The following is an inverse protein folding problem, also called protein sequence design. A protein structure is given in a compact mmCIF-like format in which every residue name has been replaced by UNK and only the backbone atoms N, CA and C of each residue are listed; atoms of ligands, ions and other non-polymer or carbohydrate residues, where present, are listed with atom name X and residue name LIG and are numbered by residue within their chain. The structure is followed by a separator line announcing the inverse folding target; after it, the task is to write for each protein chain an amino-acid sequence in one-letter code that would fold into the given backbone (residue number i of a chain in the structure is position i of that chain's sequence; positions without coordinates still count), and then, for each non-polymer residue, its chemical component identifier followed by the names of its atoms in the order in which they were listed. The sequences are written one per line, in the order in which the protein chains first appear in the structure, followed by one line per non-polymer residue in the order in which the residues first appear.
data_IF_485563793654
#
_entry.id   IF_485563793654
#
_cell.length_a   1.000
_cell.length_b   1.000
_cell.length_c   1.000
_cell.angle_alpha   90.00
_cell.angle_beta   90.00
_cell.angle_gamma   90.00
#
_symmetry.space_group_name_H-M   'P 1'
#
loop_
_entity.id
_entity.type
_entity.pdbx_description
1 polymer ?
#
# COMPACT_ATOMS: atom_id res chain seq x y z
N UNK A 1 6.54 -1.22 -18.71
CA UNK A 1 7.19 -2.66 -17.47
C UNK A 1 7.07 -2.28 -16.42
N UNK A 2 6.88 -3.53 -15.72
CA UNK A 2 6.26 -2.98 -14.09
C UNK A 2 7.88 -3.07 -12.98
N UNK A 3 8.17 -2.86 -12.05
CA UNK A 3 9.35 -2.97 -10.89
C UNK A 3 8.11 -3.12 -10.12
N UNK A 4 9.03 -4.39 -9.37
CA UNK A 4 8.74 -4.59 -8.13
C UNK A 4 9.87 -4.28 -6.59
N UNK A 5 9.91 -3.81 -5.80
CA UNK A 5 10.62 -3.49 -5.14
C UNK A 5 10.61 -3.79 -4.04
N UNK A 6 10.56 -5.15 -3.31
CA UNK A 6 9.97 -5.54 -1.82
C UNK A 6 11.26 -4.69 -0.93
N UNK A 7 10.69 -3.61 -0.38
CA UNK A 7 11.59 -2.67 0.68
C UNK A 7 11.65 -3.44 1.82
N UNK A 8 10.55 -4.09 2.74
CA UNK A 8 10.53 -5.04 3.08
C UNK A 8 9.41 -5.95 3.77
N UNK A 9 9.95 -7.68 4.54
CA UNK A 9 8.89 -8.84 4.40
C UNK A 9 8.89 -9.55 5.34
N UNK A 10 8.23 -9.44 6.35
CA UNK A 10 7.88 -10.16 7.51
C UNK A 10 7.97 -9.28 8.67
N UNK A 11 8.00 -9.35 10.05
CA UNK A 11 7.29 -8.78 11.69
C UNK A 11 7.92 -7.48 11.32
N UNK A 12 8.85 -7.34 10.98
CA UNK A 12 9.17 -6.00 11.08
C UNK A 12 8.94 -4.94 10.48
N UNK A 13 7.95 -5.29 9.55
CA UNK A 13 7.24 -4.16 8.23
C UNK A 13 6.99 -5.11 7.26
N UNK A 14 6.19 -5.15 6.64
CA UNK A 14 5.65 -5.07 4.77
C UNK A 14 5.84 -3.97 4.76
N UNK A 15 6.61 -3.83 3.65
CA UNK A 15 6.43 -2.67 2.29
C UNK A 15 6.94 -3.23 0.99
N UNK A 16 5.86 -2.78 -0.05
CA UNK A 16 6.22 -3.42 -1.27
C UNK A 16 6.00 -2.16 -2.32
N UNK A 17 7.03 -1.60 -3.39
CA UNK A 17 7.15 -0.65 -3.91
C UNK A 17 6.79 -1.09 -5.16
N UNK A 18 6.13 -0.68 -6.40
CA UNK A 18 5.41 -0.86 -7.16
C UNK A 18 5.49 0.26 -8.44
N UNK A 19 6.29 0.06 -9.41
CA UNK A 19 6.56 1.29 -10.12
C UNK A 19 6.23 0.51 -11.54
N UNK A 20 5.98 1.78 -12.22
CA UNK A 20 5.58 1.39 -13.51
C UNK A 20 6.54 2.87 -14.01
N UNK A 21 6.42 2.90 -15.48
CA UNK A 21 7.47 4.05 -16.00
C UNK A 21 6.79 5.23 -15.43
N UNK A 22 5.82 5.74 -15.28
CA UNK A 22 5.00 7.01 -14.73
C UNK A 22 4.48 7.26 -13.60
N UNK A 23 4.28 6.11 -12.85
CA UNK A 23 3.22 5.60 -11.82
C UNK A 23 3.95 4.86 -11.00
N UNK A 24 3.91 5.28 -9.18
CA UNK A 24 4.10 4.37 -8.15
C UNK A 24 3.28 4.14 -7.46
N UNK A 25 3.27 3.39 -7.20
CA UNK A 25 2.12 2.65 -5.99
C UNK A 25 3.09 2.07 -4.62
N UNK A 26 2.25 1.95 -3.51
CA UNK A 26 2.72 0.97 -2.04
C UNK A 26 1.89 0.17 -1.88
N UNK A 27 1.95 -1.22 -1.75
CA UNK A 27 1.11 -2.31 -0.93
C UNK A 27 1.88 -2.38 0.47
N UNK A 28 1.16 -2.12 1.39
CA UNK A 28 1.58 -2.18 2.73
C UNK A 28 2.65 -1.06 2.85
N UNK A 29 2.21 -0.93 4.31
CA UNK A 29 3.01 0.54 5.08
C UNK A 29 3.64 0.23 6.24
N UNK A 30 3.84 -1.06 6.15
CA UNK A 30 4.38 -1.85 7.61
C UNK A 30 5.77 -1.25 8.39
N UNK A 31 6.80 0.15 7.36
CA UNK A 31 7.48 0.53 7.85
C UNK A 31 7.16 2.25 8.35
N UNK A 32 7.98 2.83 8.79
CA UNK A 32 8.14 3.99 9.38
C UNK A 32 8.46 4.64 7.85
N UNK A 33 8.16 5.61 7.94
CA UNK A 33 8.84 6.81 6.78
C UNK A 33 10.36 7.09 6.67
N UNK A 34 11.22 6.99 7.42
CA UNK A 34 12.08 7.14 7.21
C UNK A 34 12.64 5.72 6.62
N UNK A 35 12.48 4.59 7.26
CA UNK A 35 12.85 3.56 6.63
C UNK A 35 12.28 3.16 5.15
N UNK A 36 11.15 3.30 4.67
CA UNK A 36 10.75 3.56 3.37
C UNK A 36 11.50 4.44 2.81
N UNK A 37 12.01 5.47 3.22
CA UNK A 37 13.04 6.87 2.21
C UNK A 37 13.97 5.48 1.70
N UNK A 38 14.75 5.49 2.95
CA UNK A 38 16.28 4.55 3.18
C UNK A 38 16.07 3.53 2.23
N UNK A 39 15.27 2.83 2.51
CA UNK A 39 14.96 0.96 1.56
C UNK A 39 15.11 1.34 0.33
N UNK A 40 14.17 2.09 -0.53
CA UNK A 40 13.54 3.06 -1.28
C UNK A 40 14.99 3.72 -2.44
N UNK A 41 15.60 4.47 -1.88
CA UNK A 41 16.80 4.91 -2.07
C UNK A 41 17.95 4.07 -1.96
N UNK A 42 18.38 3.10 -1.02
CA UNK A 42 18.86 1.82 -1.16
C UNK A 42 18.90 0.58 -2.73
N UNK A 43 18.07 0.95 -3.42
CA UNK A 43 17.54 -0.11 -4.41
C UNK A 43 17.35 0.86 -5.65
N UNK A 44 17.90 2.00 -5.98
CA UNK A 44 18.09 3.11 -6.46
C UNK A 44 16.69 3.63 -7.22
N UNK A 45 15.75 3.36 -6.09
CA UNK A 45 14.40 4.12 -6.26
C UNK A 45 13.71 5.31 -5.32
N UNK A 46 12.95 6.43 -5.41
CA UNK A 46 12.31 6.58 -4.76
C UNK A 46 10.80 6.90 -4.29
N UNK A 47 10.26 7.47 -3.28
CA UNK A 47 9.01 7.79 -2.83
C UNK A 47 8.20 9.03 -3.93
N UNK A 48 9.23 9.36 -4.52
CA UNK A 48 8.15 10.76 -5.62
C UNK A 48 7.85 9.90 -6.21
N UNK A 49 6.78 11.31 -6.15
CA UNK A 49 5.87 10.43 -7.47
C UNK A 49 4.94 9.13 -7.04
N UNK A 50 5.05 9.17 -5.89
CA UNK A 50 4.06 7.93 -5.30
C UNK A 50 2.53 8.49 -5.36
N UNK A 51 1.47 7.53 -6.10
CA UNK A 51 0.37 8.03 -6.42
C UNK A 51 -0.88 7.17 -4.92
N UNK A 52 -0.57 6.54 -4.92
CA UNK A 52 -1.97 5.59 -3.89
C UNK A 52 -0.57 4.67 -3.13
N UNK A 53 -1.42 4.59 -2.45
CA UNK A 53 -1.23 3.19 -1.00
C UNK A 53 -2.40 2.11 -1.41
N UNK A 54 -1.88 0.72 -1.19
CA UNK A 54 -3.15 -0.03 -1.18
C UNK A 54 -2.79 -0.90 0.20
N UNK A 55 -3.86 -1.76 1.21
CA UNK A 55 -3.24 -1.87 2.21
C UNK A 55 -4.37 -3.22 2.27
N UNK A 56 -3.32 -4.31 2.31
CA UNK A 56 -3.94 -5.85 2.07
C UNK A 56 -4.87 -6.08 3.40
N UNK A 57 -4.25 -5.60 4.90
CA UNK A 57 -5.26 -5.84 5.99
C UNK A 57 -4.66 -5.05 7.13
N UNK A 58 -5.22 -5.36 8.60
CA UNK A 58 -5.10 -4.31 9.54
C UNK A 58 -4.13 -4.41 10.37
N UNK A 59 -3.30 -5.28 9.98
CA UNK A 59 -2.02 -5.86 11.24
C UNK A 59 -1.21 -5.09 10.95
N UNK A 60 -0.37 -4.58 12.39
CA UNK A 60 0.56 -3.66 12.89
C UNK A 60 1.46 -3.45 11.58
N UNK A 61 2.08 -4.61 11.52
CA UNK A 61 3.42 -4.99 10.48
C UNK A 61 3.19 -4.49 9.38
N UNK A 62 1.79 -4.26 9.00
CA UNK A 62 1.20 -3.79 7.48
C UNK A 62 0.64 -2.43 7.94
N UNK A 63 0.81 -1.78 8.45
CA UNK A 63 -0.11 -0.61 8.42
C UNK A 63 0.97 0.57 9.81
N UNK A 64 1.94 0.26 10.42
CA UNK A 64 2.48 0.95 11.47
C UNK A 64 3.01 2.39 11.05
N UNK A 65 3.14 2.38 9.64
CA UNK A 65 3.68 3.74 9.28
C UNK A 65 2.72 4.59 8.52
N UNK A 66 1.33 3.65 8.06
CA UNK A 66 0.11 4.46 7.39
C UNK A 66 0.16 5.89 7.99
N UNK A 67 -0.50 6.05 8.73
CA UNK A 67 -0.26 7.91 9.45
C UNK A 67 0.25 8.52 9.31
N UNK A 68 2.01 8.40 9.47
CA UNK A 68 2.87 9.26 9.16
C UNK A 68 3.19 9.70 8.01
N UNK A 69 3.06 8.60 6.83
CA UNK A 69 2.95 8.50 5.26
C UNK A 69 1.51 9.46 5.07
N UNK A 70 0.74 9.17 5.47
CA UNK A 70 -0.86 9.84 4.92
C UNK A 70 -0.71 11.28 5.32
N UNK A 71 0.03 11.87 6.16
CA UNK A 71 0.08 13.02 6.89
C UNK A 71 1.40 13.74 5.77
N UNK A 72 1.96 13.01 5.38
CA UNK A 72 3.24 13.64 4.22
C UNK A 72 3.24 13.87 3.10
N UNK A 73 1.98 13.01 2.57
CA UNK A 73 1.97 12.81 1.25
C UNK A 73 0.30 13.18 0.75
N UNK A 74 -0.95 13.11 1.69
CA UNK A 74 -2.07 13.34 1.23
C UNK A 74 -2.30 12.46 -0.06
N UNK A 75 -1.87 11.32 -0.06
CA UNK A 75 -2.16 10.47 -1.04
C UNK A 75 -3.28 9.76 -1.05
N UNK A 76 -4.14 8.90 -1.12
CA UNK A 76 -5.41 7.85 -1.23
C UNK A 76 -4.59 6.43 -0.38
N UNK A 77 -5.41 6.06 0.73
CA UNK A 77 -5.02 4.63 1.02
C UNK A 77 -6.33 4.28 0.81
N UNK A 78 -6.18 2.94 -0.52
CA UNK A 78 -7.25 1.92 -0.70
C UNK A 78 -7.06 0.97 0.22
N UNK A 79 -7.88 0.41 0.63
CA UNK A 79 -7.93 -0.46 1.99
C UNK A 79 -9.97 -0.85 1.72
N UNK A 80 -10.25 -2.42 2.18
CA UNK A 80 -11.37 -2.60 2.04
C UNK A 80 -12.15 -2.10 3.58
N UNK A 81 -13.80 -1.79 3.45
CA UNK A 81 -14.07 -1.61 4.89
C UNK A 81 -13.60 -2.09 6.25
N UNK A 82 -13.55 -3.44 5.94
CA UNK A 82 -13.11 -4.15 7.34
C UNK A 82 -11.79 -3.72 7.58
N UNK A 83 -10.92 -3.81 7.02
CA UNK A 83 -9.63 -3.26 7.01
C UNK A 83 -9.56 -1.31 7.82
N UNK A 84 -10.32 -0.89 7.07
CA UNK A 84 -10.61 0.30 7.49
C UNK A 84 -10.91 0.80 8.91
N UNK A 85 -11.96 0.01 9.63
CA UNK A 85 -12.99 0.00 10.41
C UNK A 85 -11.80 -0.92 11.60
N UNK A 86 -11.02 -1.94 11.22
CA UNK A 86 -9.45 -2.44 12.02
C UNK A 86 -8.56 -2.04 12.15
N UNK A 87 -8.38 -0.83 11.62
CA UNK A 87 -6.84 0.21 12.29
C UNK A 87 -6.61 0.40 13.70
N UNK A 88 -5.69 -0.43 13.90
CA UNK A 88 -5.20 -0.30 14.85
C UNK A 88 -5.25 1.12 15.82
N UNK A 89 -5.52 1.15 16.61
CA UNK A 89 -5.18 2.70 17.54
C UNK A 89 -4.33 3.83 17.27
N UNK A 90 -2.77 3.07 17.45
CA UNK A 90 -1.62 2.83 17.45
C UNK A 90 -1.11 3.91 15.97
N UNK A 91 -2.03 3.19 14.79
CA UNK A 91 -1.75 4.02 13.35
C UNK A 91 -1.63 5.21 13.28
N UNK A 92 -2.04 6.11 13.92
CA UNK A 92 -2.46 7.28 13.73
C UNK A 92 -3.53 7.71 12.88
N UNK A 93 -4.27 9.14 12.56
CA UNK A 93 -4.56 9.36 11.37
C UNK A 93 -4.18 8.75 9.57
N UNK A 94 -5.11 8.27 9.23
CA UNK A 94 -5.00 8.01 7.67
C UNK A 94 -6.13 9.19 7.30
N UNK A 95 -5.66 10.37 6.28
CA UNK A 95 -7.05 11.51 6.14
C UNK A 95 -7.22 11.27 5.10
N UNK A 96 -6.88 9.65 4.32
CA UNK A 96 -7.86 10.11 2.97
C UNK A 96 -7.91 8.67 2.61
N UNK A 97 -8.94 7.99 3.67
CA UNK A 97 -9.03 6.53 2.84
C UNK A 97 -9.79 6.17 2.01
N UNK A 98 -9.68 5.53 0.94
CA UNK A 98 -10.32 5.09 -0.25
C UNK A 98 -10.80 3.64 -0.33
N UNK A 99 -12.44 3.58 0.11
CA UNK A 99 -12.85 2.01 0.26
C UNK A 99 -13.17 1.38 -1.16
N UNK A 100 -12.94 -0.02 -1.39
CA UNK A 100 -13.34 -0.86 -1.87
C UNK A 100 -13.34 -1.73 -1.65
N UNK A 101 -14.77 -3.42 -2.21
CA UNK A 101 -15.22 -3.85 -2.22
C UNK A 101 -14.12 -5.06 -2.50
N UNK A 102 -13.94 -6.65 -2.06
CA UNK A 102 -13.05 -7.58 -2.37
C UNK A 102 -13.40 -7.71 -3.78
N UNK A 103 -13.08 -7.97 -4.76
CA UNK A 103 -12.73 -7.77 -6.17
C UNK A 103 -13.15 -7.21 -7.28
N UNK A 104 -12.60 -5.88 -6.26
CA UNK A 104 -12.83 -4.58 -7.03
C UNK A 104 -11.44 -4.31 -7.79
N UNK A 105 -11.75 -3.54 -8.83
CA UNK A 105 -10.42 -2.94 -9.66
C UNK A 105 -10.01 -1.47 -9.26
N UNK A 106 -9.18 -1.02 -8.89
CA UNK A 106 -8.72 0.52 -9.03
C UNK A 106 -7.98 1.12 -10.06
N UNK A 107 -8.18 1.80 -11.03
CA UNK A 107 -7.30 2.24 -11.76
C UNK A 107 -6.27 3.65 -10.99
N UNK A 108 -5.06 3.38 -11.16
CA UNK A 108 -4.18 4.66 -10.62
C UNK A 108 -3.08 5.04 -12.23
N UNK A 109 -3.71 5.96 -12.54
CA UNK A 109 -3.02 6.51 -13.94
C UNK A 109 -2.76 5.68 -14.81
N UNK A 110 -1.71 4.85 -15.15
CA UNK A 110 -1.07 3.43 -15.70
C UNK A 110 -1.11 2.40 -15.48
N UNK A 111 -1.95 2.53 -14.38
CA UNK A 111 -2.26 1.25 -13.31
C UNK A 111 -3.11 0.35 -13.34
N UNK A 112 -3.67 -0.53 -13.30
CA UNK A 112 -4.99 -1.40 -12.68
C UNK A 112 -4.43 -2.23 -11.51
N UNK A 113 -4.78 -2.33 -10.34
CA UNK A 113 -4.84 -3.06 -8.98
C UNK A 113 -6.11 -3.43 -8.62
N UNK A 114 -5.89 -4.90 -9.06
CA UNK A 114 -7.23 -5.62 -8.68
C UNK A 114 -7.15 -6.15 -7.11
N UNK A 115 -8.17 -6.23 -6.66
CA UNK A 115 -7.97 -6.69 -5.24
C UNK A 115 -8.81 -8.72 -5.56
N UNK A 116 -8.80 -9.56 -4.19
CA UNK A 116 -9.32 -10.45 -4.57
C UNK A 116 -9.57 -10.88 -3.00
N UNK A 117 -10.11 -11.59 -2.28
CA UNK A 117 -10.39 -12.19 -0.92
C UNK A 117 -9.18 -13.34 -0.79
N UNK A 118 -8.63 -13.49 0.22
CA UNK A 118 -8.03 -14.01 1.01
C UNK A 118 -8.03 -14.62 2.51
N UNK A 119 -7.53 -15.72 2.74
CA UNK A 119 -8.24 -16.48 4.20
C UNK A 119 -6.82 -16.09 5.06
N UNK A 120 -7.18 -15.07 6.06
CA UNK A 120 -6.31 -14.66 6.96
C UNK A 120 -6.80 -14.54 8.38
N UNK A 121 -6.45 -13.96 9.69
CA UNK A 121 -6.40 -13.86 10.81
C UNK A 121 -6.95 -12.45 10.76
N UNK A 122 -7.71 -11.83 9.94
CA UNK A 122 -7.86 -9.93 9.58
C UNK A 122 -9.52 -10.11 9.26
N UNK A 123 -9.65 -8.83 9.74
CA UNK A 123 -11.13 -8.32 9.35
C UNK A 123 -12.29 -8.24 8.17
N UNK A 124 -11.10 -8.24 6.85
CA UNK A 124 -11.29 -8.19 5.80
C UNK A 124 -10.26 -8.62 4.83
N UNK A 125 -8.85 -9.57 4.58
CA UNK A 125 -7.98 -9.20 3.65
C UNK A 125 -8.02 -9.61 2.25
N UNK A 126 -7.05 -8.76 1.67
CA UNK A 126 -7.02 -9.21 0.34
C UNK A 126 -6.28 -9.33 -0.03
N UNK A 127 -5.65 -9.80 -1.39
CA UNK A 127 -4.12 -9.90 -2.18
C UNK A 127 -4.46 -8.98 -3.30
N UNK A 128 -3.56 -8.79 -4.09
CA UNK A 128 -3.48 -7.69 -5.15
C UNK A 128 -2.95 -8.48 -6.70
N UNK A 129 -4.13 -8.00 -7.50
CA UNK A 129 -2.88 -7.91 -8.95
C UNK A 129 -2.82 -6.76 -9.39
N UNK A 130 -2.03 -6.66 -10.02
CA UNK A 130 -1.23 -5.34 -10.38
C UNK A 130 -1.08 -5.31 -12.08
N UNK A 131 -1.84 -4.77 -12.51
CA UNK A 131 -1.22 -4.72 -14.22
C UNK A 131 -0.97 -3.02 -14.69
N UNK A 132 -0.20 -3.01 -15.61
CA UNK A 132 0.61 -1.76 -16.42
C UNK A 132 0.49 -1.94 -17.61
N UNK A 133 -0.17 -0.87 -18.37
CA UNK A 133 0.11 -0.83 -20.12
C UNK A 133 -0.85 -2.40 -20.83
N UNK A 134 -1.97 -2.08 -20.43
CA UNK A 134 -2.95 -2.64 -21.78
C UNK A 134 -2.44 -2.39 -23.03
N UNK A 135 -2.27 -3.74 -23.63
CA UNK A 135 -2.79 -3.57 -25.02
C UNK A 135 -4.25 -4.54 -24.78
#
# INVERSE_FOLDING_TARGET
MLRFCLLSSGSAGNALLVASATTKILIDVGLSFRQLHCRAEAVGESLDGLRAVFITHEHNDHVSGAGVLARRTGIPFHMTPGTAAGLPSGTGAVSRVALFEAGDAVSVDDMIVTSFPVSHDAADPVGYVVESGGA
#
